data_IF_892367292063
#
_entry.id   IF_892367292063
#
_cell.length_a   1.000
_cell.length_b   1.000
_cell.length_c   1.000
_cell.angle_alpha   90.00
_cell.angle_beta   90.00
_cell.angle_gamma   90.00
#
_symmetry.space_group_name_H-M   'P 1'
#
loop_
_entity.id
_entity.type
_entity.pdbx_description
1 polymer ?
#
# COMPACT_ATOMS: atom_id res chain seq x y z
N UNK A 1 -4.02 14.66 -18.19
CA UNK A 1 -4.96 13.54 -16.54
C UNK A 1 -4.64 12.07 -17.46
N UNK A 2 -4.25 11.27 -16.58
CA UNK A 2 -4.15 10.14 -16.70
C UNK A 2 -4.95 8.99 -15.57
N UNK A 3 -5.06 7.98 -15.94
CA UNK A 3 -6.10 7.32 -15.50
C UNK A 3 -4.74 6.35 -14.77
N UNK A 4 -4.69 6.42 -13.33
CA UNK A 4 -3.24 5.37 -12.37
C UNK A 4 -4.26 4.38 -11.94
N UNK A 5 -4.12 3.23 -11.75
CA UNK A 5 -4.30 1.44 -11.19
C UNK A 5 -3.17 1.96 -10.19
N UNK A 6 -3.51 1.68 -8.99
CA UNK A 6 -2.37 1.00 -7.85
C UNK A 6 -2.41 -0.49 -7.46
N UNK A 7 -1.57 -0.71 -7.77
CA UNK A 7 -1.16 -2.65 -7.61
C UNK A 7 -0.64 -3.06 -6.49
N UNK A 8 -0.80 -3.41 -5.72
CA UNK A 8 0.32 -4.05 -4.59
C UNK A 8 1.36 -4.60 -5.27
N UNK A 9 2.34 -4.36 -4.31
CA UNK A 9 3.77 -5.44 -4.71
C UNK A 9 3.58 -6.77 -4.35
N UNK A 10 3.63 -7.87 -5.45
CA UNK A 10 3.62 -9.46 -5.48
C UNK A 10 1.84 -9.93 -5.11
N UNK A 11 1.05 -9.14 -5.67
CA UNK A 11 -0.08 -9.32 -5.47
C UNK A 11 -0.74 -8.76 -6.56
N UNK A 12 -1.16 -8.87 -8.01
CA UNK A 12 -1.59 -8.63 -9.13
C UNK A 12 -3.10 -7.59 -8.68
N UNK A 13 -3.40 -7.56 -7.76
CA UNK A 13 -5.19 -6.97 -7.58
C UNK A 13 -4.95 -5.28 -7.63
N UNK A 14 -5.87 -5.02 -8.34
CA UNK A 14 -5.75 -3.19 -7.99
C UNK A 14 -6.38 -3.05 -6.77
N UNK A 15 -5.75 -2.28 -6.31
CA UNK A 15 -6.34 -1.51 -4.58
C UNK A 15 -7.04 -0.51 -5.03
N UNK A 16 -6.80 0.48 -5.92
CA UNK A 16 -7.24 1.29 -6.12
C UNK A 16 -7.29 2.15 -7.53
N UNK A 17 -8.25 2.44 -8.36
CA UNK A 17 -8.21 2.75 -9.88
C UNK A 17 -8.46 4.35 -9.57
N UNK A 18 -8.02 5.48 -9.78
CA UNK A 18 -8.22 7.13 -9.76
C UNK A 18 -7.64 7.26 -11.19
N UNK A 19 -8.08 8.96 -11.78
CA UNK A 19 -8.08 10.17 -12.82
C UNK A 19 -6.74 10.71 -11.75
N UNK A 20 -5.63 10.93 -12.08
CA UNK A 20 -4.63 11.98 -11.56
C UNK A 20 -4.28 12.89 -12.89
N UNK A 21 -3.62 14.07 -12.09
CA UNK A 21 -2.98 14.96 -12.97
C UNK A 21 -1.64 14.78 -12.95
N UNK A 22 -0.99 13.92 -12.40
CA UNK A 22 0.32 13.24 -12.25
C UNK A 22 0.16 12.11 -11.59
N UNK A 23 1.68 11.50 -12.43
CA UNK A 23 1.92 10.11 -11.69
C UNK A 23 2.63 10.26 -10.44
N UNK A 24 2.50 9.56 -9.48
CA UNK A 24 3.94 9.25 -8.36
C UNK A 24 4.71 8.64 -8.87
N UNK A 25 6.29 9.45 -7.84
CA UNK A 25 7.25 8.66 -8.86
C UNK A 25 7.56 7.80 -7.85
N UNK A 26 8.95 6.70 -8.43
CA UNK A 26 9.22 5.61 -8.30
C UNK A 26 9.82 5.91 -6.87
N UNK A 27 9.72 5.17 -5.91
CA UNK A 27 10.27 5.52 -4.43
C UNK A 27 9.24 6.31 -3.60
N UNK A 28 8.43 7.43 -4.33
CA UNK A 28 7.57 8.03 -3.64
C UNK A 28 6.68 7.80 -2.55
N UNK A 29 6.35 8.01 -1.12
CA UNK A 29 5.71 7.58 0.20
C UNK A 29 4.26 7.97 -0.40
N UNK A 30 3.37 7.00 -0.37
CA UNK A 30 1.98 7.42 -0.93
C UNK A 30 0.92 6.32 0.21
N UNK A 31 0.23 7.16 0.22
CA UNK A 31 -0.70 7.10 1.50
C UNK A 31 -2.47 6.20 0.72
N UNK A 32 -2.78 4.89 0.41
CA UNK A 32 -3.61 4.42 -0.20
C UNK A 32 -4.65 3.50 0.55
N UNK A 33 -6.15 4.14 0.34
CA UNK A 33 -7.03 3.64 1.35
C UNK A 33 -6.56 3.56 2.94
N UNK A 34 -5.97 4.85 2.93
CA UNK A 34 -5.60 4.43 4.67
C UNK A 34 -4.10 4.15 5.11
N UNK A 35 -4.01 3.34 3.63
CA UNK A 35 -2.64 2.32 3.97
C UNK A 35 -1.36 3.23 3.92
N UNK A 36 -0.73 2.78 4.85
CA UNK A 36 0.98 3.78 3.72
C UNK A 36 1.74 2.90 3.20
N UNK A 37 2.23 3.07 1.93
CA UNK A 37 3.32 2.26 1.16
C UNK A 37 4.41 3.25 0.40
N UNK A 38 4.90 2.16 -0.46
CA UNK A 38 5.93 3.08 -1.40
C UNK A 38 5.69 2.80 -2.61
N UNK A 39 5.90 3.85 -3.50
CA UNK A 39 5.97 3.18 -4.89
C UNK A 39 7.06 2.80 -5.74
N UNK A 40 6.95 1.05 -5.93
CA UNK A 40 8.23 0.65 -6.33
C UNK A 40 8.31 0.47 -7.94
N UNK A 41 7.24 0.38 -8.57
CA UNK A 41 7.46 0.55 -10.19
C UNK A 41 6.55 1.19 -10.83
N UNK A 42 6.33 1.99 -11.96
CA UNK A 42 5.47 2.75 -12.67
C UNK A 42 5.39 2.37 -14.33
N UNK A 43 4.16 1.43 -14.69
CA UNK A 43 4.55 0.90 -15.92
C UNK A 43 3.20 1.60 -16.34
N UNK A 44 3.68 2.01 -17.82
CA UNK A 44 2.90 2.32 -18.72
C UNK A 44 2.14 1.10 -19.63
N UNK A 45 0.57 1.29 -19.99
CA UNK A 45 -0.19 -0.12 -20.01
C UNK A 45 -0.81 0.30 -21.31
N UNK A 46 -1.74 1.64 -21.37
CA UNK A 46 -1.85 1.88 -22.94
C UNK A 46 -1.45 3.76 -22.40
N UNK A 47 -1.86 4.52 -23.63
CA UNK A 47 -1.58 5.83 -23.12
C UNK A 47 -1.44 6.92 -22.38
N UNK A 48 -2.97 6.81 -21.91
CA UNK A 48 -3.06 7.22 -20.80
C UNK A 48 -3.06 6.70 -19.45
N UNK A 49 -3.21 5.58 -19.18
CA UNK A 49 -3.64 4.59 -18.97
C UNK A 49 -2.01 3.42 -17.62
N UNK A 50 -2.16 3.93 -16.51
CA UNK A 50 -0.36 3.34 -16.06
C UNK A 50 -0.97 2.57 -14.88
N UNK A 51 -0.18 1.69 -14.73
CA UNK A 51 -0.17 0.45 -13.41
C UNK A 51 1.21 1.24 -12.49
N UNK A 52 0.62 1.48 -11.09
CA UNK A 52 1.79 1.82 -10.20
C UNK A 52 1.75 0.41 -9.17
N UNK A 53 2.36 0.18 -9.17
CA UNK A 53 2.86 -0.63 -8.14
C UNK A 53 3.24 -0.31 -6.64
N UNK A 54 2.97 -0.53 -5.77
CA UNK A 54 3.47 -0.24 -4.36
C UNK A 54 3.09 -1.39 -3.43
N UNK A 55 4.55 -1.37 -2.60
CA UNK A 55 4.44 -2.32 -1.56
C UNK A 55 4.14 -1.37 -0.27
N UNK A 56 2.63 -2.33 0.71
CA UNK A 56 2.27 -1.80 1.58
C UNK A 56 3.35 -2.10 2.67
N UNK A 57 3.37 -1.01 3.56
CA UNK A 57 3.98 -1.29 5.10
C UNK A 57 2.79 -2.64 5.85
N UNK A 58 3.59 -3.63 6.25
CA UNK A 58 2.68 -4.45 7.06
C UNK A 58 2.36 -3.96 8.44
N UNK A 59 1.04 -3.59 9.10
CA UNK A 59 0.45 -3.73 9.85
C UNK A 59 0.70 -4.47 10.97
N UNK A 60 1.59 -4.95 11.33
CA UNK A 60 1.68 -5.67 12.50
C UNK A 60 1.13 -5.19 13.97
N UNK A 61 0.50 -5.35 13.92
CA UNK A 61 -1.09 -5.35 15.25
C UNK A 61 0.14 -6.37 16.22
N UNK A 62 0.41 -5.24 17.45
CA UNK A 62 1.16 -5.96 18.47
C UNK A 62 -0.19 -7.02 19.05
N UNK A 63 0.63 -7.95 18.96
CA UNK A 63 0.16 -9.68 19.41
C UNK A 63 -0.28 -8.97 21.48
N UNK A 64 -1.45 -8.92 21.09
CA UNK A 64 -1.77 -9.46 22.79
C UNK A 64 -1.28 -10.40 23.75
N UNK A 65 0.03 -11.01 23.85
CA UNK A 65 0.27 -12.10 24.06
C UNK A 65 1.51 -11.72 25.30
N UNK A 66 1.27 -10.62 26.27
CA UNK A 66 2.07 -10.78 27.48
C UNK A 66 1.35 -9.67 28.81
N UNK A 67 0.17 -10.18 28.55
CA UNK A 67 -0.14 -9.64 30.50
C UNK A 67 -1.61 -10.87 31.13
N UNK A 68 -1.24 -12.15 30.81
CA UNK A 68 -1.77 -13.26 31.67
C UNK A 68 -1.17 -13.98 32.00
N UNK A 69 0.06 -13.96 33.02
CA UNK A 69 0.55 -14.49 34.36
C UNK A 69 1.23 -13.79 35.12
N UNK A 70 0.41 -12.85 35.53
CA UNK A 70 0.63 -11.75 37.36
C UNK A 70 -0.50 -11.54 38.06
N UNK A 71 -1.66 -12.71 38.39
CA UNK A 71 -2.09 -12.46 39.42
C UNK A 71 -1.70 -13.15 40.74
N UNK A 72 -1.33 -13.09 41.66
CA UNK A 72 -1.08 -13.71 43.19
C UNK A 72 -2.03 -15.06 42.96
N UNK A 73 -1.76 -16.15 43.57
CA UNK A 73 -1.95 -16.57 44.46
C UNK A 73 -1.46 -16.76 45.94
N UNK A 74 -1.76 -15.86 47.01
CA UNK A 74 -1.49 -15.94 48.31
C UNK A 74 -1.60 -17.09 49.31
#
# INVERSE_FOLDING_TARGET
>A
MVVTHFVELGNRAIVLSQLRNQLPSVNEQVKIKGRKGKVVNVYTLDGSIHHVEVEFEQVLKPSFSALENKKKKR
#
